data_IF_429551145407
#
_entry.id   IF_429551145407
#
_cell.length_a   1.000
_cell.length_b   1.000
_cell.length_c   1.000
_cell.angle_alpha   90.00
_cell.angle_beta   90.00
_cell.angle_gamma   90.00
#
_symmetry.space_group_name_H-M   'P 1'
#
loop_
_entity.id
_entity.type
_entity.pdbx_description
1 polymer ?
#
# COMPACT_ATOMS: atom_id res chain seq x y z
N UNK A 1 21.70 -26.08 22.53
CA UNK A 1 20.05 -25.15 22.05
C UNK A 1 20.57 -23.98 21.94
N UNK A 2 21.22 -22.89 21.78
CA UNK A 2 21.66 -21.72 21.48
C UNK A 2 20.01 -20.93 21.03
N UNK A 3 19.11 -20.83 21.95
CA UNK A 3 18.39 -19.73 21.91
C UNK A 3 18.79 -18.31 21.09
N UNK A 4 18.88 -18.49 20.07
CA UNK A 4 19.01 -16.76 19.06
C UNK A 4 18.21 -15.79 19.99
N UNK A 5 18.59 -15.04 21.33
CA UNK A 5 18.01 -13.88 21.94
C UNK A 5 16.89 -13.08 21.08
N UNK A 6 15.64 -13.73 20.73
CA UNK A 6 14.90 -12.30 19.58
C UNK A 6 15.56 -11.37 19.82
N UNK A 7 16.08 -10.42 19.11
CA UNK A 7 16.12 -9.04 19.14
C UNK A 7 15.16 -8.73 19.42
N UNK A 8 14.67 -7.49 20.42
CA UNK A 8 13.45 -6.63 20.06
C UNK A 8 13.92 -5.88 19.06
N UNK A 9 13.19 -5.98 17.88
CA UNK A 9 13.12 -4.95 16.99
C UNK A 9 11.84 -4.25 17.48
N UNK A 10 12.06 -2.49 17.76
CA UNK A 10 11.06 -1.72 17.67
C UNK A 10 9.94 -1.75 16.84
N UNK A 11 8.77 -2.32 17.54
CA UNK A 11 7.24 -2.05 16.57
C UNK A 11 7.41 -1.53 15.34
N UNK A 12 8.19 -0.21 15.76
CA UNK A 12 8.32 1.25 14.91
C UNK A 12 9.70 1.55 14.43
N UNK A 13 9.72 1.12 13.21
CA UNK A 13 11.39 1.43 12.61
C UNK A 13 11.72 2.88 12.17
N UNK A 14 10.87 3.26 12.25
CA UNK A 14 10.82 5.37 11.39
C UNK A 14 10.41 6.00 13.19
N UNK A 15 11.35 5.49 13.95
CA UNK A 15 11.09 6.17 15.04
C UNK A 15 12.42 7.61 14.59
N UNK A 16 11.79 8.60 14.56
CA UNK A 16 12.35 9.88 14.70
C UNK A 16 13.69 10.14 15.43
N UNK A 17 15.27 10.51 14.93
CA UNK A 17 16.52 10.85 15.80
C UNK A 17 16.10 11.69 16.94
N UNK A 18 16.15 11.45 18.54
CA UNK A 18 16.18 12.68 19.25
C UNK A 18 17.65 13.47 19.34
N UNK A 19 17.74 14.61 19.17
CA UNK A 19 18.85 15.28 18.63
C UNK A 19 18.82 16.10 19.94
N UNK A 20 18.03 16.61 20.92
CA UNK A 20 18.62 17.73 22.08
C UNK A 20 17.62 17.20 23.29
N UNK A 21 18.32 16.59 24.49
CA UNK A 21 17.49 15.82 25.38
C UNK A 21 16.28 15.08 25.02
N UNK A 22 16.39 14.33 24.62
CA UNK A 22 15.66 13.41 24.30
C UNK A 22 14.63 13.44 22.91
N UNK A 23 13.99 14.98 22.55
CA UNK A 23 13.31 15.48 22.03
C UNK A 23 14.12 15.27 20.46
N UNK A 24 13.06 14.98 19.41
CA UNK A 24 13.18 15.34 17.57
C UNK A 24 13.49 17.42 17.82
N UNK A 25 13.78 16.89 16.72
CA UNK A 25 14.02 18.00 15.47
C UNK A 25 12.80 18.56 15.53
N UNK A 26 11.86 18.03 15.28
CA UNK A 26 10.41 18.44 14.68
C UNK A 26 9.61 19.09 16.41
N UNK A 27 9.84 18.13 17.71
CA UNK A 27 9.28 18.94 18.80
C UNK A 27 10.17 20.09 19.34
N UNK A 28 11.36 20.16 19.10
CA UNK A 28 12.35 21.40 19.34
C UNK A 28 12.01 22.26 18.82
N UNK A 29 11.56 22.55 17.03
CA UNK A 29 10.77 23.37 16.81
C UNK A 29 9.64 23.91 17.07
N UNK A 30 8.02 22.58 17.30
CA UNK A 30 7.61 23.33 17.82
C UNK A 30 7.71 23.96 19.17
N UNK A 31 8.47 23.59 19.90
CA UNK A 31 8.68 23.96 21.47
C UNK A 31 9.41 25.66 21.33
N UNK A 32 10.03 25.66 20.86
CA UNK A 32 11.21 26.82 20.43
C UNK A 32 9.94 27.81 19.86
N UNK A 33 9.31 27.13 18.70
CA UNK A 33 8.41 28.34 17.91
C UNK A 33 7.48 28.67 19.14
N UNK A 34 6.67 28.17 19.52
CA UNK A 34 5.40 28.36 20.80
C UNK A 34 6.10 29.57 21.90
N UNK A 35 7.22 28.64 22.14
CA UNK A 35 7.80 29.64 23.01
C UNK A 35 8.30 31.32 22.69
N UNK A 36 9.10 31.50 21.42
CA UNK A 36 8.80 32.78 20.60
C UNK A 36 7.97 33.83 20.41
N UNK A 37 6.57 32.98 19.92
CA UNK A 37 5.39 33.68 19.81
C UNK A 37 4.74 33.95 21.14
N UNK A 38 5.07 33.70 22.58
CA UNK A 38 4.39 33.79 23.81
C UNK A 38 5.36 34.85 23.73
N UNK A 39 6.71 34.96 23.77
CA UNK A 39 7.67 35.66 24.37
C UNK A 39 7.22 37.43 23.28
N UNK A 40 7.24 36.98 22.02
CA UNK A 40 7.22 38.41 21.05
C UNK A 40 5.64 38.76 21.34
N UNK A 41 4.47 38.29 21.57
CA UNK A 41 3.34 38.76 22.31
C UNK A 41 3.53 39.17 23.66
N UNK A 42 3.97 38.75 24.42
CA UNK A 42 4.66 40.05 25.81
C UNK A 42 5.16 40.77 25.67
N UNK A 43 6.20 40.70 24.77
CA UNK A 43 6.95 42.48 24.23
C UNK A 43 5.69 43.32 23.26
N UNK A 44 5.28 42.50 22.70
CA UNK A 44 4.45 44.05 22.00
C UNK A 44 3.02 44.20 22.85
N UNK A 45 2.86 43.82 24.15
CA UNK A 45 1.19 43.84 24.53
C UNK A 45 1.42 43.53 26.41
N UNK A 46 2.61 43.12 26.80
CA UNK A 46 2.82 43.07 28.39
C UNK A 46 2.76 44.33 29.21
N UNK A 47 3.53 45.26 28.64
CA UNK A 47 3.27 46.57 29.39
C UNK A 47 1.85 47.24 29.12
N UNK A 48 0.94 47.22 29.05
CA UNK A 48 -0.26 47.45 28.58
C UNK A 48 -1.10 46.56 29.65
N UNK A 49 -1.00 45.22 29.81
CA UNK A 49 -2.17 44.31 30.37
C UNK A 49 -1.06 43.54 31.47
N UNK A 50 -2.08 43.97 32.47
CA UNK A 50 -1.81 43.17 33.85
C UNK A 50 -1.36 41.43 33.92
N UNK A 51 -0.19 41.16 34.26
CA UNK A 51 0.77 39.97 34.00
C UNK A 51 0.06 39.03 34.48
N UNK A 52 -1.24 38.71 34.83
CA UNK A 52 -1.80 37.71 35.81
C UNK A 52 -2.70 37.32 34.55
N UNK A 53 -3.38 38.54 33.16
CA UNK A 53 -3.95 38.30 32.05
C UNK A 53 -3.08 37.82 30.92
N UNK A 54 -1.92 38.02 31.05
CA UNK A 54 -0.98 37.19 30.14
C UNK A 54 -0.71 36.08 30.71
N UNK A 55 -0.50 35.81 31.48
CA UNK A 55 -0.61 34.39 32.53
C UNK A 55 -1.59 33.15 31.80
N UNK A 56 -2.58 33.45 32.13
CA UNK A 56 -4.29 33.07 31.77
C UNK A 56 -4.30 32.81 30.59
N UNK A 57 -3.63 33.96 29.70
CA UNK A 57 -3.77 33.72 28.02
C UNK A 57 -2.76 32.99 27.88
N UNK A 58 -1.51 32.87 27.87
CA UNK A 58 -0.17 31.83 28.00
C UNK A 58 -0.39 30.71 27.99
N UNK A 59 -0.48 30.31 29.18
CA UNK A 59 -0.88 28.80 29.67
C UNK A 59 -1.47 28.19 28.49
N UNK A 60 -2.65 28.05 28.12
CA UNK A 60 -3.37 27.31 27.22
C UNK A 60 -2.54 27.49 26.47
N UNK A 61 -2.10 28.51 25.52
CA UNK A 61 -1.12 27.97 24.38
C UNK A 61 0.21 27.43 24.49
N UNK A 62 0.84 27.32 25.63
CA UNK A 62 2.07 26.89 26.44
C UNK A 62 1.64 25.36 26.21
N UNK A 63 0.53 24.92 27.04
CA UNK A 63 -0.14 23.92 26.65
C UNK A 63 -0.31 23.19 25.46
N UNK A 64 -1.30 23.41 24.85
CA UNK A 64 -1.54 23.25 23.19
C UNK A 64 -0.21 23.02 22.44
N UNK A 65 1.01 23.84 22.57
CA UNK A 65 2.18 23.47 22.29
C UNK A 65 2.75 22.21 22.32
N UNK A 66 2.82 22.25 23.87
CA UNK A 66 3.32 21.11 24.39
C UNK A 66 2.89 19.90 23.87
N UNK A 67 0.87 20.05 24.06
CA UNK A 67 0.63 18.53 23.91
C UNK A 67 0.82 18.47 22.36
N UNK A 68 0.85 19.67 21.61
CA UNK A 68 0.99 19.13 20.26
C UNK A 68 2.43 18.99 19.67
N UNK A 69 3.85 19.21 20.11
CA UNK A 69 4.58 18.30 20.24
C UNK A 69 4.99 16.69 20.48
N UNK A 70 4.42 16.41 21.87
CA UNK A 70 4.93 15.22 22.47
C UNK A 70 3.32 14.07 22.81
N UNK A 71 1.90 14.60 22.04
CA UNK A 71 1.49 14.01 21.90
C UNK A 71 0.95 12.98 20.52
N UNK A 72 0.63 11.70 20.66
CA UNK A 72 0.39 11.00 19.97
C UNK A 72 -1.02 10.28 19.92
N UNK A 73 -1.64 9.75 18.57
CA UNK A 73 -2.62 9.38 18.64
C UNK A 73 -2.86 8.07 17.13
N UNK A 74 -3.06 7.35 17.93
CA UNK A 74 -2.70 6.01 16.58
C UNK A 74 -1.04 5.47 16.17
N UNK A 75 -0.14 6.04 16.90
CA UNK A 75 1.29 6.09 16.04
C UNK A 75 1.50 7.39 15.45
N UNK A 76 0.62 8.08 15.66
CA UNK A 76 0.91 10.05 14.82
C UNK A 76 1.01 10.60 15.29
N UNK A 77 1.73 12.02 15.62
CA UNK A 77 1.98 12.81 16.00
C UNK A 77 1.00 13.65 15.98
N UNK A 78 0.75 14.43 16.70
CA UNK A 78 -0.98 15.49 17.12
C UNK A 78 -0.85 16.80 15.91
N UNK A 79 0.54 17.20 15.60
CA UNK A 79 0.65 17.37 14.33
C UNK A 79 0.07 17.15 12.90
N UNK A 80 0.68 16.20 12.94
CA UNK A 80 0.41 15.57 11.18
C UNK A 80 -0.94 14.87 11.57
N UNK A 81 -2.05 14.90 12.79
CA UNK A 81 -3.20 14.13 12.79
C UNK A 81 -3.80 15.69 13.03
N UNK A 82 -3.82 16.97 13.45
CA UNK A 82 -4.51 17.76 12.93
C UNK A 82 -4.32 18.55 11.55
N UNK A 83 -3.07 18.47 11.52
CA UNK A 83 -2.93 18.66 9.54
C UNK A 83 -4.08 17.44 8.70
N UNK A 84 -4.04 16.01 9.07
CA UNK A 84 -4.76 15.56 8.34
C UNK A 84 -6.04 16.24 8.02
N UNK A 85 -6.38 16.10 9.89
CA UNK A 85 -7.68 16.50 10.18
C UNK A 85 -8.31 18.25 8.92
N UNK A 86 -7.47 18.85 9.34
CA UNK A 86 -7.52 19.96 8.57
C UNK A 86 -7.61 19.91 7.32
N UNK A 87 -6.97 19.13 6.30
CA UNK A 87 -6.98 18.62 5.16
C UNK A 87 -8.08 17.65 4.54
N UNK A 88 -8.30 16.87 5.63
CA UNK A 88 -9.64 16.20 5.56
C UNK A 88 -10.86 17.37 5.59
N UNK A 89 -11.12 17.96 6.11
CA UNK A 89 -12.14 18.92 6.39
C UNK A 89 -12.32 19.89 4.76
N UNK A 90 -11.18 20.18 4.49
CA UNK A 90 -10.80 21.04 3.75
C UNK A 90 -11.03 20.41 2.26
N UNK A 91 -10.72 18.67 2.64
CA UNK A 91 -11.18 18.18 1.34
C UNK A 91 -12.56 18.29 0.45
N UNK A 92 -12.87 17.60 -0.87
CA UNK A 92 -14.06 17.80 -1.60
C UNK A 92 -15.12 16.37 -1.04
N UNK A 93 -15.86 16.56 -0.49
CA UNK A 93 -16.53 15.02 0.16
C UNK A 93 -17.17 14.20 -0.57
N UNK A 94 -17.41 15.11 -2.01
CA UNK A 94 -18.41 14.57 -2.97
C UNK A 94 -17.30 14.06 -4.70
N UNK A 95 -17.18 12.88 -4.73
CA UNK A 95 -16.41 12.41 -5.84
C UNK A 95 -16.76 11.89 -6.62
N UNK A 96 -16.39 11.99 -8.00
CA UNK A 96 -17.03 11.19 -8.87
C UNK A 96 -16.05 10.40 -9.86
N UNK A 97 -15.85 9.15 -10.07
CA UNK A 97 -15.09 8.83 -11.41
C UNK A 97 -15.53 9.16 -12.44
N UNK A 98 -14.78 10.20 -13.05
CA UNK A 98 -14.91 11.10 -13.99
C UNK A 98 -13.26 11.08 -14.96
N UNK A 99 -13.06 10.64 -16.03
CA UNK A 99 -12.09 10.32 -16.85
C UNK A 99 -11.47 11.64 -17.17
N UNK A 100 -12.46 12.54 -17.36
CA UNK A 100 -12.29 14.17 -17.20
C UNK A 100 -12.80 14.85 -16.51
N UNK A 101 -12.36 16.29 -16.44
CA UNK A 101 -12.55 17.66 -15.61
C UNK A 101 -14.38 17.26 -15.60
N UNK A 102 -14.79 17.30 -13.94
CA UNK A 102 -16.33 17.55 -14.27
C UNK A 102 -17.00 18.75 -14.68
N UNK A 103 -17.56 18.55 -15.78
CA UNK A 103 -18.43 19.88 -16.38
C UNK A 103 -18.81 20.48 -15.70
N UNK A 104 -19.08 21.82 -15.49
CA UNK A 104 -20.39 22.69 -14.82
C UNK A 104 -21.80 22.00 -15.59
N UNK A 105 -21.98 22.63 -14.50
CA UNK A 105 -23.78 22.36 -14.33
C UNK A 105 -24.24 23.05 -15.71
N UNK A 106 -25.27 22.70 -16.58
CA UNK A 106 -25.62 23.15 -17.42
C UNK A 106 -26.73 24.35 -17.13
N UNK A 107 -26.56 25.38 -17.67
CA UNK A 107 -27.20 26.84 -16.96
C UNK A 107 -28.88 26.61 -17.52
N UNK A 108 -29.42 26.09 -17.78
CA UNK A 108 -30.88 25.64 -18.04
C UNK A 108 -31.26 24.57 -16.89
N UNK A 109 -30.94 24.10 -15.90
CA UNK A 109 -31.25 23.38 -14.90
C UNK A 109 -31.00 24.06 -13.58
N UNK A 110 -32.79 24.61 -13.45
CA UNK A 110 -32.87 25.17 -12.04
C UNK A 110 -33.09 24.83 -10.51
N UNK A 111 -32.08 23.67 -10.79
CA UNK A 111 -31.98 23.05 -9.14
C UNK A 111 -30.51 23.67 -8.75
N UNK A 112 -31.64 24.35 -7.67
CA UNK A 112 -29.92 24.83 -6.16
C UNK A 112 -28.59 24.36 -6.73
N UNK A 113 -27.87 24.69 -6.61
CA UNK A 113 -26.35 24.36 -7.21
C UNK A 113 -25.68 23.82 -5.52
N UNK A 114 -26.20 22.47 -5.38
CA UNK A 114 -25.23 21.90 -4.17
C UNK A 114 -23.61 22.42 -4.43
N UNK A 115 -22.82 22.04 -3.79
CA UNK A 115 -21.14 22.07 -3.69
C UNK A 115 -21.13 20.85 -5.05
N UNK A 116 -20.38 21.13 -6.38
CA UNK A 116 -19.45 20.34 -7.08
C UNK A 116 -18.97 19.27 -6.82
N UNK A 117 -19.03 17.96 -7.43
CA UNK A 117 -18.91 16.82 -7.19
C UNK A 117 -17.35 17.30 -7.60
N UNK A 118 -15.88 17.25 -7.04
CA UNK A 118 -14.80 16.68 -7.33
C UNK A 118 -14.37 15.39 -8.22
N UNK A 119 -13.00 15.35 -8.68
CA UNK A 119 -13.16 14.01 -9.59
C UNK A 119 -12.55 13.53 -7.97
N UNK A 120 -12.61 12.11 -8.57
CA UNK A 120 -12.04 11.04 -7.52
C UNK A 120 -10.22 10.88 -8.30
N UNK A 121 -9.50 11.56 -7.73
CA UNK A 121 -8.01 11.25 -8.00
C UNK A 121 -7.49 9.81 -7.52
N UNK A 122 -7.25 8.82 -7.72
CA UNK A 122 -6.59 7.70 -7.44
C UNK A 122 -5.44 7.27 -7.40
N UNK A 123 -4.44 7.27 -6.97
CA UNK A 123 -2.96 7.60 -6.48
C UNK A 123 -2.25 6.45 -8.03
N UNK A 124 -3.02 6.09 -8.52
CA UNK A 124 -2.43 4.98 -9.42
C UNK A 124 -3.27 5.73 -10.95
N UNK A 125 -2.73 6.31 -11.46
CA UNK A 125 -3.48 7.17 -13.03
C UNK A 125 -3.71 6.31 -13.87
N UNK A 126 -2.71 5.07 -14.25
CA UNK A 126 -2.91 4.15 -15.50
C UNK A 126 -1.83 2.82 -15.60
N UNK A 127 -1.76 2.33 -16.39
CA UNK A 127 -0.46 0.96 -16.57
C UNK A 127 0.32 1.87 -17.88
N UNK A 128 1.90 2.10 -17.51
CA UNK A 128 2.78 2.50 -17.49
C UNK A 128 3.57 1.41 -18.72
N UNK A 129 2.97 0.01 -19.48
CA UNK A 129 3.04 -1.26 -20.03
C UNK A 129 3.76 -1.85 -19.06
N UNK A 130 3.84 -3.39 -19.75
CA UNK A 130 4.79 -4.41 -19.14
C UNK A 130 4.49 -4.74 -17.76
N UNK A 131 3.11 -4.42 -17.13
CA UNK A 131 2.42 -4.85 -15.84
C UNK A 131 2.53 -3.15 -14.92
N UNK A 132 3.38 -2.32 -15.57
CA UNK A 132 3.98 -1.42 -14.73
C UNK A 132 2.58 -0.55 -14.06
N UNK A 133 2.60 0.28 -13.07
CA UNK A 133 1.92 1.08 -12.76
C UNK A 133 2.49 2.54 -12.96
N UNK A 134 1.80 3.46 -13.09
CA UNK A 134 1.64 4.83 -13.47
C UNK A 134 1.22 5.48 -12.32
N UNK A 135 2.17 6.32 -11.55
CA UNK A 135 1.40 7.22 -10.07
C UNK A 135 1.63 8.60 -10.07
N UNK A 136 1.35 8.98 -11.94
CA UNK A 136 1.72 10.60 -11.96
C UNK A 136 2.82 10.98 -11.21
N UNK A 137 2.76 11.87 -10.86
CA UNK A 137 3.67 12.75 -9.62
C UNK A 137 4.80 12.07 -9.48
N UNK A 138 4.16 11.03 -8.89
CA UNK A 138 5.03 10.14 -7.54
C UNK A 138 5.59 9.25 -8.04
N UNK A 139 5.60 9.05 -9.97
CA UNK A 139 6.81 8.09 -10.51
C UNK A 139 6.20 6.96 -10.84
N UNK A 140 6.92 5.80 -11.24
CA UNK A 140 6.51 4.33 -11.41
C UNK A 140 6.13 3.26 -10.46
N UNK A 141 5.84 2.77 -10.67
CA UNK A 141 5.83 1.24 -9.54
C UNK A 141 5.55 -0.13 -10.31
N UNK A 142 6.12 -1.23 -9.84
CA UNK A 142 6.44 -2.52 -10.57
C UNK A 142 6.10 -3.35 -9.23
N UNK A 143 4.95 -4.00 -9.20
CA UNK A 143 4.73 -4.86 -8.62
C UNK A 143 4.51 -6.54 -8.70
N UNK A 144 5.47 -7.44 -7.54
CA UNK A 144 5.92 -8.90 -7.76
C UNK A 144 5.04 -9.39 -7.08
N UNK A 145 4.77 -10.85 -7.17
CA UNK A 145 4.21 -12.22 -6.21
C UNK A 145 5.52 -12.64 -6.14
N UNK A 146 5.42 -12.59 -4.46
CA UNK A 146 6.29 -13.72 -4.28
C UNK A 146 6.14 -14.78 -3.76
N UNK A 147 6.80 -15.78 -4.10
CA UNK A 147 6.42 -17.55 -2.99
C UNK A 147 6.61 -17.17 -1.76
N UNK A 148 6.12 -18.73 -0.96
CA UNK A 148 6.79 -18.55 0.21
C UNK A 148 7.42 -19.84 0.40
N UNK A 149 8.55 -19.91 1.83
CA UNK A 149 9.31 -21.07 1.82
C UNK A 149 8.74 -21.24 3.12
N UNK A 150 8.42 -22.53 3.61
CA UNK A 150 8.48 -23.24 5.33
C UNK A 150 9.66 -23.32 5.97
N UNK A 151 9.76 -21.71 6.20
CA UNK A 151 11.03 -21.49 6.98
C UNK A 151 11.42 -22.06 8.41
N UNK A 152 10.18 -22.13 9.25
CA UNK A 152 10.08 -23.10 11.02
C UNK A 152 10.15 -24.26 10.74
N UNK A 153 10.50 -24.83 9.12
CA UNK A 153 10.44 -26.57 9.01
C UNK A 153 11.96 -26.62 8.27
N UNK A 154 12.85 -25.99 8.43
CA UNK A 154 14.29 -25.84 8.22
C UNK A 154 15.14 -25.99 9.37
N UNK A 155 16.33 -26.97 9.18
CA UNK A 155 17.14 -26.98 9.88
C UNK A 155 17.50 -25.88 10.10
N UNK A 156 18.39 -25.52 11.97
CA UNK A 156 18.86 -24.14 11.98
C UNK A 156 20.11 -23.82 11.18
N UNK A 157 21.21 -24.22 10.25
CA UNK A 157 22.26 -23.92 9.33
C UNK A 157 21.05 -23.75 8.31
N UNK A 158 20.44 -24.52 7.88
CA UNK A 158 19.57 -23.64 6.42
C UNK A 158 18.37 -22.25 6.92
N UNK A 159 18.13 -22.20 7.73
CA UNK A 159 17.52 -21.02 8.38
C UNK A 159 18.71 -19.92 8.37
N UNK A 160 19.85 -20.20 9.02
CA UNK A 160 21.29 -19.50 9.02
C UNK A 160 21.42 -18.45 7.69
N UNK A 161 21.22 -19.98 6.87
CA UNK A 161 21.54 -19.72 4.79
C UNK A 161 20.57 -18.58 4.67
N UNK A 162 19.11 -19.00 4.89
CA UNK A 162 18.40 -18.48 4.18
C UNK A 162 18.72 -16.50 4.64
N UNK A 163 18.37 -16.34 6.29
CA UNK A 163 18.79 -15.18 6.37
C UNK A 163 19.88 -14.76 6.08
N UNK A 164 21.11 -14.86 5.86
CA UNK A 164 22.35 -14.65 4.96
C UNK A 164 21.55 -13.59 3.60
N UNK A 165 21.07 -14.90 3.10
CA UNK A 165 20.99 -14.57 1.63
C UNK A 165 19.94 -13.67 1.56
N UNK A 166 19.00 -13.25 2.49
CA UNK A 166 18.12 -12.40 2.55
C UNK A 166 18.49 -10.96 3.16
N UNK A 167 19.33 -10.92 4.19
CA UNK A 167 19.92 -9.81 4.54
C UNK A 167 20.93 -9.62 2.79
N UNK A 168 21.64 -10.05 2.57
CA UNK A 168 22.20 -9.79 1.14
C UNK A 168 21.71 -8.90 0.14
N UNK A 169 20.47 -9.13 -0.05
CA UNK A 169 19.48 -9.04 -0.80
C UNK A 169 18.95 -7.53 -0.47
N UNK A 170 18.43 -7.07 1.18
CA UNK A 170 18.27 -6.02 1.95
C UNK A 170 19.55 -4.71 1.38
N UNK A 171 20.94 -5.49 1.70
CA UNK A 171 21.70 -4.52 1.67
C UNK A 171 22.35 -4.33 0.45
N UNK A 172 21.71 -4.91 -0.63
CA UNK A 172 21.74 -4.61 -2.03
C UNK A 172 20.55 -3.47 -2.82
N UNK A 173 19.84 -3.11 -1.97
CA UNK A 173 18.55 -2.17 -2.12
C UNK A 173 19.15 -0.90 -2.17
N UNK A 174 18.80 -0.42 -3.78
CA UNK A 174 19.41 0.74 -4.21
C UNK A 174 18.70 2.27 -4.39
N UNK A 175 16.94 1.73 -3.15
CA UNK A 175 15.87 2.67 -3.17
C UNK A 175 14.70 1.89 -2.35
N UNK A 176 14.03 2.24 -2.29
CA UNK A 176 12.41 1.93 -1.68
C UNK A 176 11.80 0.28 -2.02
N UNK A 177 11.95 0.21 -1.17
CA UNK A 177 10.93 -1.53 -1.51
C UNK A 177 9.89 -1.28 -0.65
N UNK A 178 8.76 -1.96 -0.63
CA UNK A 178 7.73 -1.96 -0.10
C UNK A 178 7.60 -3.69 -0.06
N UNK A 179 7.41 -4.55 1.19
CA UNK A 179 6.95 -5.80 1.17
C UNK A 179 5.37 -5.78 1.60
N UNK A 180 4.58 -5.91 1.47
CA UNK A 180 2.91 -6.04 1.28
C UNK A 180 2.77 -7.73 1.72
N UNK A 181 2.30 -7.93 2.77
CA UNK A 181 1.80 -9.31 3.20
C UNK A 181 0.01 -9.07 3.32
N UNK A 182 -0.83 -9.50 2.48
CA UNK A 182 -2.25 -9.79 2.60
C UNK A 182 -3.13 -10.51 3.14
N UNK A 183 -3.81 -10.93 3.38
CA UNK A 183 -4.62 -12.11 3.37
C UNK A 183 -5.56 -11.79 2.22
N UNK A 184 -6.01 -12.77 1.16
CA UNK A 184 -6.33 -12.85 -0.14
C UNK A 184 -7.52 -14.14 0.05
N UNK A 185 -8.53 -13.72 -0.74
CA UNK A 185 -9.80 -15.25 -1.05
C UNK A 185 -8.99 -16.03 -2.26
N UNK A 186 -8.84 -17.28 -1.58
CA UNK A 186 -7.90 -18.11 -2.54
C UNK A 186 -9.06 -18.85 -3.50
N UNK A 187 -8.46 -18.00 -4.85
CA UNK A 187 -9.35 -18.60 -6.15
C UNK A 187 -8.92 -19.98 -6.37
N UNK A 188 -9.97 -20.87 -6.69
CA UNK A 188 -10.01 -22.41 -6.93
C UNK A 188 -10.25 -22.51 -8.16
N UNK A 189 -10.98 -21.90 -8.58
CA UNK A 189 -11.75 -22.12 -10.48
C UNK A 189 -10.53 -22.57 -11.30
N UNK A 190 -9.61 -21.70 -11.30
CA UNK A 190 -8.81 -22.02 -12.34
C UNK A 190 -8.10 -23.53 -12.53
N UNK A 191 -7.82 -23.77 -10.83
CA UNK A 191 -7.30 -25.39 -10.44
C UNK A 191 -8.20 -26.26 -11.27
N UNK A 192 -9.60 -25.77 -10.15
CA UNK A 192 -10.25 -26.86 -10.55
C UNK A 192 -10.81 -27.00 -11.76
N UNK A 193 -10.89 -26.24 -13.22
CA UNK A 193 -11.30 -26.18 -14.35
C UNK A 193 -10.30 -27.19 -14.78
N UNK A 194 -8.43 -26.55 -14.41
CA UNK A 194 -7.56 -27.53 -14.84
C UNK A 194 -7.54 -28.84 -14.56
N UNK A 195 -7.75 -29.51 -13.75
CA UNK A 195 -7.93 -30.55 -12.75
C UNK A 195 -9.33 -31.26 -13.68
N UNK A 196 -9.83 -30.80 -13.81
CA UNK A 196 -11.62 -31.24 -14.77
C UNK A 196 -10.65 -31.53 -16.34
N UNK A 197 -10.38 -30.18 -16.73
CA UNK A 197 -9.62 -31.21 -18.09
C UNK A 197 -8.60 -31.78 -18.18
N UNK A 198 -7.74 -31.91 -17.99
CA UNK A 198 -6.25 -32.95 -17.51
C UNK A 198 -7.16 -34.38 -17.29
N UNK A 199 -8.45 -34.23 -16.18
CA UNK A 199 -8.46 -35.99 -15.81
C UNK A 199 -9.21 -36.46 -17.18
N UNK A 200 -9.83 -36.03 -17.90
CA UNK A 200 -10.56 -36.59 -19.32
C UNK A 200 -9.09 -37.20 -20.38
N UNK A 201 -7.85 -36.68 -19.90
CA UNK A 201 -6.63 -37.22 -20.87
C UNK A 201 -5.94 -38.27 -20.16
N UNK A 202 -6.30 -38.53 -19.01
CA UNK A 202 -5.34 -39.75 -18.15
C UNK A 202 -6.05 -40.75 -18.75
N UNK A 203 -4.37 -41.88 -18.70
CA UNK A 203 -4.68 -43.17 -19.62
C UNK A 203 -5.45 -44.08 -18.67
N UNK A 204 -5.68 -43.79 -17.59
CA UNK A 204 -6.40 -44.86 -16.75
C UNK A 204 -7.46 -44.75 -16.12
N UNK A 205 -8.72 -45.14 -16.52
CA UNK A 205 -10.31 -44.55 -16.00
C UNK A 205 -10.10 -44.37 -14.50
N UNK A 206 -8.77 -45.06 -13.36
CA UNK A 206 -9.09 -44.71 -12.30
C UNK A 206 -8.97 -43.50 -11.80
N UNK A 207 -7.85 -43.35 -12.64
CA UNK A 207 -6.72 -42.05 -11.76
C UNK A 207 -7.78 -40.63 -12.86
N UNK A 208 -8.70 -41.13 -14.21
CA UNK A 208 -9.52 -40.16 -14.54
C UNK A 208 -10.83 -39.76 -13.35
N UNK A 209 -11.24 -41.02 -12.52
CA UNK A 209 -12.32 -40.99 -11.64
C UNK A 209 -11.83 -40.49 -10.32
N UNK A 210 -10.40 -40.16 -9.85
CA UNK A 210 -9.74 -39.95 -8.95
C UNK A 210 -9.63 -38.39 -9.01
N UNK A 211 -9.38 -38.08 -10.14
CA UNK A 211 -9.13 -36.31 -10.62
C UNK A 211 -10.40 -35.88 -10.59
N UNK A 212 -11.37 -36.08 -11.13
CA UNK A 212 -12.78 -35.43 -10.81
C UNK A 212 -13.50 -35.96 -9.56
N UNK A 213 -13.08 -36.62 -8.58
CA UNK A 213 -13.55 -36.33 -7.44
C UNK A 213 -12.30 -35.77 -6.13
N UNK A 214 -11.47 -35.32 -6.99
CA UNK A 214 -10.61 -34.40 -6.10
C UNK A 214 -10.84 -32.88 -6.45
N UNK A 215 -11.47 -32.36 -8.00
CA UNK A 215 -11.72 -31.53 -8.55
C UNK A 215 -13.74 -31.11 -7.78
N UNK A 216 -14.26 -32.08 -7.48
CA UNK A 216 -15.33 -31.88 -6.90
C UNK A 216 -15.18 -31.90 -5.36
N UNK A 217 -14.44 -32.04 -4.70
CA UNK A 217 -14.31 -32.16 -3.58
C UNK A 217 -13.29 -30.43 -3.23
N UNK A 218 -12.61 -29.66 -3.88
CA UNK A 218 -12.00 -28.29 -3.95
C UNK A 218 -13.54 -27.50 -4.06
N UNK A 219 -14.03 -28.01 -4.90
CA UNK A 219 -15.61 -26.80 -5.35
C UNK A 219 -16.11 -26.78 -4.45
N UNK A 220 -16.73 -28.00 -3.42
CA UNK A 220 -17.39 -28.30 -2.43
C UNK A 220 -16.57 -27.26 -1.42
N UNK A 221 -15.12 -27.40 -1.36
CA UNK A 221 -14.34 -26.63 -0.29
C UNK A 221 -14.88 -25.48 -0.46
N UNK A 222 -14.32 -24.86 -2.27
CA UNK A 222 -14.75 -23.41 -1.87
C UNK A 222 -16.28 -22.28 -1.65
N UNK A 223 -17.00 -23.58 -1.65
CA UNK A 223 -18.39 -22.96 -1.82
C UNK A 223 -18.64 -23.08 -0.27
N UNK A 224 -18.45 -23.98 0.63
CA UNK A 224 -18.41 -23.93 2.05
C UNK A 224 -17.94 -23.01 3.04
N UNK A 225 -15.91 -22.61 2.90
CA UNK A 225 -15.09 -21.81 3.40
C UNK A 225 -14.81 -21.02 2.73
N UNK A 226 -14.34 -19.99 3.74
CA UNK A 226 -13.53 -18.94 3.65
C UNK A 226 -11.93 -18.93 3.18
N UNK A 227 -11.49 -19.85 2.45
CA UNK A 227 -10.50 -20.01 2.45
C UNK A 227 -9.58 -18.54 1.78
N UNK A 228 -8.74 -18.51 2.59
CA UNK A 228 -7.67 -17.44 2.63
C UNK A 228 -6.00 -17.65 2.82
N UNK A 229 -5.62 -17.29 1.85
CA UNK A 229 -4.09 -17.50 1.48
C UNK A 229 -2.91 -16.49 1.77
N UNK A 230 -2.12 -16.72 2.21
CA UNK A 230 -1.54 -15.18 2.16
C UNK A 230 -0.53 -14.99 1.17
N UNK A 231 -0.68 -13.87 0.57
CA UNK A 231 -0.02 -13.15 -0.78
C UNK A 231 0.66 -12.41 0.03
N UNK A 232 1.85 -12.22 -1.14
CA UNK A 232 3.47 -11.48 -0.23
C UNK A 232 3.48 -10.82 -1.71
N UNK A 233 3.28 -9.63 -1.67
CA UNK A 233 3.88 -8.39 -2.76
C UNK A 233 5.17 -7.63 -2.42
N UNK A 234 6.02 -7.97 -3.40
CA UNK A 234 7.19 -7.03 -3.75
C UNK A 234 6.83 -5.89 -4.81
N UNK A 235 6.88 -4.32 -3.66
CA UNK A 235 6.26 -3.70 -4.80
C UNK A 235 7.83 -2.24 -4.84
N UNK A 236 8.49 -2.25 -5.96
CA UNK A 236 9.29 -1.24 -6.59
C UNK A 236 8.87 0.01 -6.42
N UNK A 237 9.48 1.05 -6.11
CA UNK A 237 8.93 2.22 -6.74
C UNK A 237 9.93 3.02 -6.59
N UNK A 238 10.24 3.69 -7.99
CA UNK A 238 11.09 4.49 -9.17
C UNK A 238 10.34 6.05 -8.65
N UNK A 239 11.23 7.21 -8.52
CA UNK A 239 10.42 8.16 -8.55
C UNK A 239 10.57 8.98 -10.20
N UNK A 240 9.66 9.50 -10.51
CA UNK A 240 10.14 9.85 -11.69
C UNK A 240 9.34 11.44 -12.28
N UNK A 241 9.80 12.25 -13.10
CA UNK A 241 9.16 13.47 -13.49
C UNK A 241 9.53 13.63 -14.59
N UNK A 242 8.30 14.04 -15.50
CA UNK A 242 8.34 14.43 -16.74
C UNK A 242 8.89 12.95 -17.49
N UNK A 243 10.14 13.61 -18.35
CA UNK A 243 10.59 12.79 -19.48
C UNK A 243 11.12 11.82 -19.04
N UNK A 244 11.52 11.66 -17.55
CA UNK A 244 12.42 10.15 -16.91
C UNK A 244 12.00 9.14 -16.83
N UNK A 245 10.47 9.13 -17.00
CA UNK A 245 9.51 8.13 -16.88
C UNK A 245 9.71 6.36 -17.59
N UNK A 246 10.11 6.69 -18.63
CA UNK A 246 10.82 5.27 -19.39
C UNK A 246 12.09 4.77 -18.77
N UNK A 247 12.87 5.63 -17.99
CA UNK A 247 14.06 5.43 -17.59
C UNK A 247 13.96 4.91 -16.23
N UNK A 248 12.63 5.22 -15.32
CA UNK A 248 12.56 4.97 -14.41
C UNK A 248 11.74 3.75 -14.32
N UNK A 249 10.98 3.17 -15.01
CA UNK A 249 10.30 2.20 -15.89
C UNK A 249 11.60 0.74 -15.34
N UNK A 250 12.57 0.99 -16.66
CA UNK A 250 13.39 0.48 -16.95
C UNK A 250 14.55 0.23 -15.81
N UNK A 251 14.49 1.22 -14.81
CA UNK A 251 15.26 1.05 -12.97
C UNK A 251 14.61 0.03 -12.19
N UNK A 252 12.72 0.56 -12.29
CA UNK A 252 12.01 -0.55 -11.70
C UNK A 252 12.48 -2.14 -12.03
N UNK A 253 12.09 -2.07 -13.10
CA UNK A 253 12.14 -3.47 -13.54
C UNK A 253 13.59 -4.41 -13.68
N UNK A 254 14.57 -3.48 -13.47
CA UNK A 254 16.16 -4.23 -13.16
C UNK A 254 15.98 -4.12 -11.76
N UNK A 255 15.83 -3.41 -10.83
CA UNK A 255 15.34 -3.90 -9.35
C UNK A 255 14.95 -4.73 -9.12
N UNK A 256 14.08 -5.19 -9.63
CA UNK A 256 12.88 -6.44 -9.07
C UNK A 256 13.51 -7.66 -10.17
N UNK A 257 14.12 -7.92 -11.26
CA UNK A 257 14.99 -9.09 -11.44
C UNK A 257 16.37 -9.48 -10.83
N UNK A 258 17.01 -8.21 -10.25
CA UNK A 258 17.99 -8.33 -9.31
C UNK A 258 17.41 -8.62 -7.84
N UNK A 259 16.04 -8.31 -7.37
CA UNK A 259 15.36 -9.30 -6.25
C UNK A 259 15.07 -10.55 -6.84
N UNK A 260 14.55 -11.16 -7.92
CA UNK A 260 14.13 -11.85 -8.67
C UNK A 260 15.51 -13.20 -8.61
N UNK A 261 16.57 -13.12 -8.47
CA UNK A 261 17.93 -13.55 -9.00
C UNK A 261 18.61 -13.86 -7.42
N UNK A 262 18.59 -13.31 -6.33
CA UNK A 262 18.86 -13.09 -5.25
C UNK A 262 18.25 -13.88 -4.08
N UNK A 263 16.88 -13.56 -4.64
CA UNK A 263 15.87 -14.28 -3.70
C UNK A 263 15.36 -15.41 -4.32
N UNK A 264 16.11 -16.08 -5.38
CA UNK A 264 15.80 -17.05 -5.89
C UNK A 264 16.98 -18.37 -5.02
N UNK A 265 18.02 -18.12 -4.51
CA UNK A 265 19.17 -18.56 -3.90
C UNK A 265 18.24 -18.74 -2.63
N UNK A 266 17.18 -18.48 -2.03
CA UNK A 266 16.58 -18.84 -0.57
C UNK A 266 15.22 -19.67 -1.68
N UNK A 267 15.17 -20.01 -2.07
CA UNK A 267 14.00 -20.84 -3.27
C UNK A 267 12.79 -20.12 -3.43
N UNK A 268 12.66 -18.29 -3.25
CA UNK A 268 11.65 -17.49 -3.75
C UNK A 268 11.62 -17.16 -5.06
N UNK A 269 10.27 -17.34 -5.64
CA UNK A 269 10.22 -16.86 -7.17
C UNK A 269 9.55 -15.73 -6.55
N UNK A 270 10.05 -14.59 -7.51
CA UNK A 270 10.03 -13.19 -7.63
C UNK A 270 9.29 -13.12 -9.22
N UNK A 271 7.82 -12.88 -9.13
CA UNK A 271 7.01 -12.64 -10.18
C UNK A 271 6.45 -11.45 -10.34
N UNK A 272 6.72 -10.28 -11.33
CA UNK A 272 5.97 -9.83 -12.16
C UNK A 272 4.91 -9.64 -12.03
N UNK A 273 3.66 -8.86 -12.20
CA UNK A 273 2.39 -9.27 -12.28
C UNK A 273 2.31 -8.73 -13.42
N UNK A 274 1.42 -9.01 -14.55
CA UNK A 274 0.63 -8.51 -15.92
C UNK A 274 0.20 -8.17 -15.58
N UNK A 275 -0.43 -6.62 -16.85
CA UNK A 275 -1.25 -5.45 -16.56
C UNK A 275 -2.81 -6.37 -15.97
N UNK A 276 -3.20 -7.67 -16.26
CA UNK A 276 -4.08 -7.87 -15.79
C UNK A 276 -4.12 -8.47 -14.56
N UNK A 277 -3.19 -9.02 -14.05
CA UNK A 277 -2.82 -9.23 -12.69
C UNK A 277 -2.92 -8.35 -11.79
N UNK A 278 -2.40 -7.19 -12.17
CA UNK A 278 -1.79 -5.99 -11.47
C UNK A 278 -3.40 -4.85 -11.44
N UNK A 279 -4.28 -4.74 -12.50
CA UNK A 279 -5.88 -4.79 -12.30
C UNK A 279 -6.64 -5.42 -11.68
N UNK A 280 -6.92 -6.54 -11.18
CA UNK A 280 -6.95 -7.49 -10.58
C UNK A 280 -6.78 -7.33 -9.22
N UNK A 281 -5.61 -7.12 -8.69
CA UNK A 281 -5.26 -6.99 -7.24
C UNK A 281 -5.12 -5.54 -6.79
N UNK A 282 -5.65 -4.49 -7.55
CA UNK A 282 -6.13 -3.09 -7.44
C UNK A 282 -7.51 -2.99 -7.18
N UNK A 283 -8.17 -4.04 -7.81
CA UNK A 283 -9.61 -3.67 -7.86
C UNK A 283 -9.83 -4.80 -6.76
N UNK A 284 -9.46 -5.52 -5.62
CA UNK A 284 -9.37 -6.63 -4.90
C UNK A 284 -8.79 -5.94 -3.24
N UNK A 285 -8.29 -4.32 -3.78
CA UNK A 285 -8.10 -3.25 -2.98
C UNK A 285 -9.31 -2.63 -2.51
N UNK A 286 -10.14 -2.59 -3.36
CA UNK A 286 -11.59 -1.76 -3.32
C UNK A 286 -12.76 -2.65 -2.68
N UNK A 287 -12.45 -3.92 -3.18
CA UNK A 287 -13.96 -4.71 -2.16
C UNK A 287 -12.59 -6.08 -2.74
N UNK A 288 -12.16 -6.39 -1.17
CA UNK A 288 -11.72 -7.61 -0.21
C UNK A 288 -12.75 -8.94 -0.80
N UNK A 289 -13.91 -8.84 -0.60
CA UNK A 289 -14.83 -9.30 -0.47
C UNK A 289 -15.76 -9.94 -1.71
N UNK A 290 -15.62 -9.12 -2.57
CA UNK A 290 -16.02 -9.45 -3.90
C UNK A 290 -15.54 -10.80 -4.68
N UNK A 291 -16.49 -11.52 -5.49
CA UNK A 291 -15.79 -12.21 -6.22
C UNK A 291 -14.56 -12.17 -7.13
N UNK A 292 -13.90 -12.93 -7.57
CA UNK A 292 -12.94 -12.26 -8.29
C UNK A 292 -13.39 -11.90 -9.45
N UNK A 293 -12.81 -10.93 -10.15
CA UNK A 293 -13.66 -10.49 -11.82
C UNK A 293 -12.82 -11.50 -12.93
N UNK A 294 -13.87 -11.91 -13.67
CA UNK A 294 -13.53 -12.37 -14.85
C UNK A 294 -12.40 -11.95 -15.78
N UNK A 295 -11.34 -11.96 -15.43
CA UNK A 295 -10.22 -11.01 -16.07
C UNK A 295 -10.08 -11.44 -17.28
N UNK A 296 -10.50 -12.88 -18.23
CA UNK A 296 -10.67 -13.34 -19.62
C UNK A 296 -11.58 -12.22 -20.34
N UNK A 297 -12.40 -11.69 -19.93
CA UNK A 297 -13.72 -11.01 -20.15
C UNK A 297 -14.01 -9.26 -20.44
N UNK A 298 -12.85 -8.74 -19.39
CA UNK A 298 -13.13 -7.42 -18.98
C UNK A 298 -11.63 -7.06 -19.87
N UNK A 299 -12.35 -5.89 -20.97
CA UNK A 299 -11.54 -4.90 -21.37
C UNK A 299 -10.95 -4.09 -20.11
N UNK A 300 -9.31 -3.45 -20.99
CA UNK A 300 -8.40 -2.79 -20.24
C UNK A 300 -8.88 -1.53 -20.20
N UNK A 301 -8.60 -0.62 -19.47
CA UNK A 301 -8.96 1.03 -19.35
C UNK A 301 -8.89 1.52 -20.37
N UNK A 302 -8.10 1.48 -21.38
CA UNK A 302 -8.06 1.72 -22.72
C UNK A 302 -8.48 1.31 -24.00
N UNK A 303 -8.98 0.21 -23.79
CA UNK A 303 -9.76 -0.89 -24.56
C UNK A 303 -10.88 -0.53 -25.18
N UNK A 304 -11.69 -0.75 -26.00
CA UNK A 304 -12.67 -0.49 -26.47
C UNK A 304 -13.57 -1.69 -25.98
N UNK A 305 -14.63 -1.94 -25.17
CA UNK A 305 -14.95 -2.78 -24.72
C UNK A 305 -16.44 -3.50 -26.18
N UNK A 306 -15.32 -4.72 -26.70
CA UNK A 306 -15.62 -5.34 -27.53
C UNK A 306 -16.92 -6.43 -27.67
N UNK A 307 -17.30 -6.97 -26.28
CA UNK A 307 -18.05 -8.34 -25.78
C UNK A 307 -18.84 -8.13 -24.24
N UNK A 308 -19.97 -8.13 -24.42
CA UNK A 308 -20.94 -7.83 -23.74
C UNK A 308 -22.21 -8.62 -23.54
N UNK A 309 -22.10 -10.10 -23.46
CA UNK A 309 -23.19 -11.03 -23.84
C UNK A 309 -23.02 -11.35 -22.14
N UNK A 310 -24.35 -11.50 -21.88
CA UNK A 310 -24.99 -12.13 -20.94
C UNK A 310 -24.71 -11.01 -19.21
N UNK A 311 -25.67 -10.44 -19.21
CA UNK A 311 -25.84 -9.72 -18.19
C UNK A 311 -26.61 -10.71 -16.93
#
# INVERSE_FOLDING_TARGET
MSWVQPVRIPADVDQEDKIVAGFTARQVVILVGTGALLYAAYVLVGDRVPLVVCAAVALPIAVAGILLATARHDGLSLDRYLLAVVRHLRAPKRLVSASQEVPPLPTWIGARPGPAPAQLRLPVQGMAGDGLLDLGPDGIAAIADVSTVSFALRAPEEQGALVAVFGRWLNSLSGPVQILVRAERLDLAETITSLEHNARQLPHPALSAAALQHAYFLAGLAERHDLLRRQVLLIVRESATGKAREAAAARALRRLEEASRLLSACGLTVRLLDEAAASRLLTACFDPAAPPLPGAQMAAPDQVITRGENW
#
